data_IF_468364223534
#
_entry.id   IF_468364223534
#
_cell.length_a   1.000
_cell.length_b   1.000
_cell.length_c   1.000
_cell.angle_alpha   90.00
_cell.angle_beta   90.00
_cell.angle_gamma   90.00
#
_symmetry.space_group_name_H-M   'P 1'
#
loop_
_entity.id
_entity.type
_entity.pdbx_description
1 polymer ?
#
# COMPACT_ATOMS: atom_id res chain seq x y z
N UNK A 1 -4.29 16.56 -14.30
CA UNK A 1 -5.07 15.49 -14.53
C UNK A 1 -6.36 15.92 -12.95
N UNK A 2 -5.77 16.14 -12.02
CA UNK A 2 -6.95 15.96 -11.29
C UNK A 2 -7.92 16.69 -10.88
N UNK A 3 -8.79 17.20 -12.02
CA UNK A 3 -9.66 18.16 -12.28
C UNK A 3 -10.52 17.49 -12.15
N UNK A 4 -11.87 18.28 -11.50
CA UNK A 4 -13.10 17.80 -11.84
C UNK A 4 -14.44 18.97 -11.90
N UNK A 5 -15.57 18.73 -12.08
CA UNK A 5 -16.48 19.61 -12.00
C UNK A 5 -17.24 19.44 -10.65
N UNK A 6 -16.19 20.72 -10.02
CA UNK A 6 -16.71 20.41 -8.17
C UNK A 6 -16.02 21.51 -7.60
N UNK A 7 -16.52 21.67 -6.31
CA UNK A 7 -15.65 22.80 -5.51
C UNK A 7 -15.08 22.32 -4.39
N UNK A 8 -13.65 22.44 -4.25
CA UNK A 8 -12.83 23.26 -5.48
C UNK A 8 -13.04 22.38 -6.16
N UNK A 9 -12.24 22.84 -7.50
CA UNK A 9 -12.34 22.47 -8.66
C UNK A 9 -10.77 21.23 -8.36
N UNK A 10 -11.10 20.56 -7.85
CA UNK A 10 -9.99 19.62 -7.95
C UNK A 10 -10.39 18.42 -6.82
N UNK A 11 -10.15 17.21 -6.97
CA UNK A 11 -10.47 16.44 -6.20
C UNK A 11 -9.04 15.23 -5.90
N UNK A 12 -8.72 14.82 -4.46
CA UNK A 12 -7.33 14.07 -4.10
C UNK A 12 -8.20 12.40 -4.57
N UNK A 13 -9.38 12.70 -4.90
CA UNK A 13 -9.70 11.16 -5.43
C UNK A 13 -8.61 10.69 -6.87
N UNK A 14 -8.62 11.78 -7.57
CA UNK A 14 -8.40 11.70 -8.93
C UNK A 14 -6.52 11.85 -9.22
N UNK A 15 -6.34 10.59 -8.60
CA UNK A 15 -4.80 10.36 -8.67
C UNK A 15 -4.62 9.06 -8.46
N UNK A 16 -3.29 8.68 -8.60
CA UNK A 16 -2.98 6.99 -8.98
C UNK A 16 -2.83 6.28 -7.68
N UNK A 17 -2.44 7.28 -6.28
CA UNK A 17 -2.37 7.24 -4.99
C UNK A 17 -3.35 7.90 -4.45
N UNK A 18 -4.81 8.12 -4.26
CA UNK A 18 -5.58 9.14 -3.86
C UNK A 18 -5.69 9.67 -2.24
N UNK A 19 -5.79 10.00 -2.10
CA UNK A 19 -5.93 10.92 -1.17
C UNK A 19 -7.32 11.68 -0.01
N UNK A 20 -8.60 10.70 -0.21
CA UNK A 20 -9.67 11.65 -0.03
C UNK A 20 -10.09 12.24 1.27
N UNK A 21 -9.07 12.03 2.16
CA UNK A 21 -9.14 12.93 3.23
C UNK A 21 -8.65 14.19 3.46
N UNK A 22 -7.64 14.14 2.61
CA UNK A 22 -7.34 15.97 2.11
C UNK A 22 -8.76 16.57 1.15
N UNK A 23 -9.66 16.30 0.91
CA UNK A 23 -10.87 16.93 0.12
C UNK A 23 -11.40 17.44 1.42
N UNK A 24 -11.71 18.78 1.08
CA UNK A 24 -12.78 19.85 1.96
C UNK A 24 -13.57 19.25 2.59
N UNK A 25 -14.13 18.85 3.36
CA UNK A 25 -15.69 18.10 4.10
C UNK A 25 -16.94 18.79 3.68
N UNK A 26 -16.80 20.52 3.51
CA UNK A 26 -17.76 21.19 2.92
C UNK A 26 -17.43 20.97 1.22
N UNK A 27 -16.75 20.64 0.76
CA UNK A 27 -16.68 20.65 -0.90
C UNK A 27 -18.41 20.07 -1.49
N UNK A 28 -17.87 20.74 -2.72
CA UNK A 28 -19.26 20.41 -3.97
C UNK A 28 -18.52 19.01 -4.30
N UNK A 29 -19.56 17.84 -4.80
CA UNK A 29 -18.88 17.23 -5.25
C UNK A 29 -20.07 16.64 -6.18
N UNK A 30 -19.85 16.21 -7.66
CA UNK A 30 -20.56 15.77 -8.49
C UNK A 30 -21.37 14.21 -8.12
N UNK A 31 -20.58 13.49 -6.89
CA UNK A 31 -20.87 12.15 -6.72
C UNK A 31 -20.06 11.95 -5.39
N UNK A 32 -20.37 10.98 -4.78
CA UNK A 32 -19.76 10.87 -3.25
C UNK A 32 -18.14 10.72 -3.44
N UNK A 33 -17.94 9.64 -4.32
CA UNK A 33 -16.35 9.07 -4.32
C UNK A 33 -15.33 10.09 -4.88
N UNK A 34 -16.04 11.26 -4.91
CA UNK A 34 -14.92 12.80 -5.57
C UNK A 34 -14.41 13.56 -3.43
N UNK A 35 -15.81 13.01 -3.28
CA UNK A 35 -15.37 13.95 -1.28
C UNK A 35 -14.82 13.79 -0.40
N UNK A 36 -15.06 13.86 0.49
CA UNK A 36 -14.39 14.17 2.07
C UNK A 36 -14.72 12.76 2.45
N UNK A 37 -13.51 11.64 2.58
CA UNK A 37 -13.73 10.38 2.90
C UNK A 37 -12.79 9.31 3.72
N UNK A 38 -12.80 8.59 5.11
CA UNK A 38 -11.62 7.88 5.23
C UNK A 38 -11.34 6.90 4.09
N UNK A 39 -10.75 7.13 3.02
CA UNK A 39 -10.39 6.63 1.84
C UNK A 39 -9.34 6.94 1.09
N UNK A 40 -8.41 5.92 0.61
CA UNK A 40 -7.30 6.30 0.30
C UNK A 40 -6.38 5.13 -0.53
N UNK A 41 -5.18 5.45 -1.21
CA UNK A 41 -4.37 4.05 -1.54
C UNK A 41 -3.78 3.57 -0.11
N UNK A 42 -3.94 2.87 0.16
CA UNK A 42 -3.19 2.56 1.85
C UNK A 42 -2.07 1.23 1.16
N UNK A 43 -1.46 1.26 0.16
CA UNK A 43 -0.02 0.79 0.25
C UNK A 43 0.19 0.92 -1.15
N UNK A 44 1.80 0.25 -1.80
CA UNK A 44 1.94 -0.07 -2.70
C UNK A 44 3.03 -1.23 -2.75
N UNK A 45 2.37 -2.42 -3.73
CA UNK A 45 3.90 -3.02 -3.94
C UNK A 45 3.98 -3.39 -5.46
N UNK A 46 5.30 -3.27 -5.50
CA UNK A 46 6.27 -2.99 -6.93
C UNK A 46 7.16 -4.92 -6.95
N UNK A 47 7.22 -5.77 -7.72
CA UNK A 47 8.56 -6.79 -8.70
C UNK A 47 9.13 -6.28 -9.65
N UNK A 48 9.58 -7.54 -10.36
CA UNK A 48 10.25 -7.18 -11.46
C UNK A 48 10.57 -8.74 -11.84
N UNK A 49 11.14 -8.87 -12.73
CA UNK A 49 12.29 -9.97 -13.44
C UNK A 49 13.29 -10.70 -12.57
N UNK A 50 13.55 -9.63 -11.39
CA UNK A 50 14.81 -10.75 -10.74
C UNK A 50 14.09 -10.65 -9.57
N UNK A 51 13.16 -9.92 -9.21
CA UNK A 51 13.01 -10.24 -7.54
C UNK A 51 11.49 -11.40 -7.54
N UNK A 52 10.74 -11.50 -8.66
CA UNK A 52 9.91 -12.56 -9.02
C UNK A 52 10.75 -13.75 -8.52
N UNK A 53 11.96 -14.27 -9.10
CA UNK A 53 12.65 -15.64 -8.86
C UNK A 53 12.75 -15.91 -7.45
N UNK A 54 12.96 -14.85 -6.46
CA UNK A 54 12.46 -15.23 -5.13
C UNK A 54 11.41 -15.17 -4.26
N UNK A 55 10.07 -15.27 -5.23
CA UNK A 55 9.43 -14.44 -4.60
C UNK A 55 9.01 -13.52 -4.40
N UNK A 56 10.04 -12.07 -3.80
CA UNK A 56 10.56 -11.40 -3.44
C UNK A 56 9.59 -10.06 -4.63
N UNK A 57 9.21 -8.96 -3.75
CA UNK A 57 8.81 -7.71 -4.11
C UNK A 57 9.18 -6.50 -2.82
N UNK A 58 8.77 -5.48 -3.42
CA UNK A 58 9.04 -4.09 -2.72
C UNK A 58 7.91 -3.64 -2.22
N UNK A 59 7.33 -3.57 -0.95
CA UNK A 59 6.19 -2.75 -0.63
C UNK A 59 6.23 -1.46 -0.12
N UNK A 60 5.36 -0.69 0.62
CA UNK A 60 5.22 0.53 1.59
C UNK A 60 3.84 0.30 1.79
N UNK A 61 3.83 0.41 3.21
CA UNK A 61 2.36 0.65 3.78
C UNK A 61 2.13 2.41 4.34
N UNK A 62 0.60 2.35 4.17
CA UNK A 62 0.02 3.60 4.50
C UNK A 62 0.00 4.53 3.18
N UNK A 63 -1.10 5.63 3.37
CA UNK A 63 -1.15 6.44 2.41
C UNK A 63 0.34 7.09 2.17
N UNK A 64 0.01 7.86 0.51
CA UNK A 64 0.77 8.68 0.41
C UNK A 64 1.57 10.07 0.87
N UNK A 65 2.96 10.11 1.03
CA UNK A 65 3.03 11.35 1.80
C UNK A 65 4.51 12.04 1.12
N UNK A 66 4.62 12.32 -0.32
CA UNK A 66 5.58 13.49 -0.69
C UNK A 66 4.93 12.90 -1.75
N UNK A 67 3.97 14.35 -2.79
CA UNK A 67 4.62 15.35 -2.10
C UNK A 67 2.86 16.19 -0.90
N UNK A 68 2.26 15.14 -0.68
CA UNK A 68 1.15 15.29 0.04
C UNK A 68 1.74 15.42 1.90
N UNK A 69 0.73 16.00 2.46
CA UNK A 69 1.24 15.72 4.31
C UNK A 69 0.58 14.21 4.75
N UNK A 70 1.79 13.75 5.79
CA UNK A 70 1.46 12.54 6.25
C UNK A 70 0.38 12.54 6.81
N UNK A 71 -0.48 11.16 6.24
CA UNK A 71 -1.88 10.93 7.42
C UNK A 71 -1.15 10.68 8.59
N UNK A 72 -2.18 11.44 9.23
CA UNK A 72 -2.05 10.92 11.18
C UNK A 72 -3.19 11.00 11.49
N UNK A 73 -4.00 9.80 12.37
CA UNK A 73 -5.01 9.48 13.27
C UNK A 73 -5.28 10.72 13.40
N UNK A 74 -4.45 11.38 14.26
CA UNK A 74 -4.67 12.43 15.35
C UNK A 74 -4.83 13.54 15.04
N UNK A 75 -4.84 13.71 13.86
CA UNK A 75 -4.60 15.07 13.28
C UNK A 75 -5.81 15.26 12.36
N UNK A 76 -6.85 13.94 11.70
CA UNK A 76 -7.78 13.66 11.09
C UNK A 76 -9.36 14.16 11.74
N UNK A 77 -10.20 14.30 11.04
CA UNK A 77 -11.87 14.68 11.61
C UNK A 77 -12.33 12.61 11.99
N UNK A 78 -11.28 12.20 11.26
CA UNK A 78 -11.83 10.55 11.48
C UNK A 78 -11.37 9.86 12.54
N UNK A 79 -10.74 10.39 13.84
CA UNK A 79 -9.92 10.28 14.61
C UNK A 79 -11.22 9.47 15.53
N UNK A 80 -12.43 9.92 16.25
CA UNK A 80 -12.80 9.51 17.03
C UNK A 80 -14.31 8.79 16.31
N UNK A 81 -14.42 8.18 15.69
CA UNK A 81 -15.44 8.01 14.71
C UNK A 81 -15.07 6.64 14.09
N UNK A 82 -13.72 6.53 13.53
CA UNK A 82 -13.58 5.60 12.59
C UNK A 82 -12.57 4.64 13.98
N UNK A 83 -13.33 3.41 14.36
CA UNK A 83 -11.77 2.79 14.84
C UNK A 83 -10.91 1.50 14.06
N UNK A 84 -9.64 2.27 14.77
CA UNK A 84 -8.32 1.88 14.39
C UNK A 84 -7.31 0.85 14.94
N UNK A 85 -7.97 0.22 16.34
CA UNK A 85 -6.80 -0.18 17.07
C UNK A 85 -5.75 -0.81 16.81
N UNK A 86 -4.87 -0.68 16.64
CA UNK A 86 -3.86 -1.78 16.06
C UNK A 86 -2.75 -0.79 15.34
N UNK A 87 -3.56 0.03 14.65
CA UNK A 87 -2.82 0.56 13.75
C UNK A 87 -1.94 2.09 14.15
N UNK A 88 -0.52 1.88 13.79
CA UNK A 88 0.33 3.21 13.76
C UNK A 88 -0.89 4.15 13.62
N UNK A 89 -0.50 5.55 14.66
CA UNK A 89 -1.23 6.87 15.22
C UNK A 89 -0.62 7.41 13.74
N UNK A 90 0.59 7.33 12.76
CA UNK A 90 1.59 8.70 12.00
C UNK A 90 1.68 7.06 10.64
N UNK A 91 1.34 7.56 10.05
CA UNK A 91 2.15 6.66 8.45
C UNK A 91 3.11 7.58 7.70
N UNK A 92 4.00 6.76 8.02
CA UNK A 92 5.38 7.28 7.80
C UNK A 92 6.63 6.34 7.31
N UNK A 93 5.68 4.75 6.92
CA UNK A 93 6.88 3.82 6.61
C UNK A 93 7.48 4.15 5.19
N UNK A 94 8.78 3.59 5.33
CA UNK A 94 9.87 3.75 4.04
C UNK A 94 9.24 2.16 3.06
N UNK A 95 9.41 2.05 1.97
CA UNK A 95 9.63 0.82 0.92
C UNK A 95 10.67 0.16 1.85
N UNK A 96 10.32 -1.70 1.78
CA UNK A 96 10.73 -2.56 2.05
C UNK A 96 10.73 -3.89 0.99
N UNK A 97 11.90 -4.19 0.77
CA UNK A 97 12.16 -5.32 0.07
C UNK A 97 11.78 -6.82 1.11
N UNK A 98 10.50 -6.98 0.69
CA UNK A 98 10.38 -8.23 1.29
C UNK A 98 11.06 -9.37 1.03
N UNK A 99 11.86 -10.35 2.03
CA UNK A 99 12.86 -11.39 1.49
C UNK A 99 11.97 -12.29 2.82
N UNK A 100 11.73 -13.87 1.80
CA UNK A 100 11.27 -14.89 2.41
C UNK A 100 12.53 -15.79 2.44
N UNK A 101 12.36 -16.42 3.88
CA UNK A 101 13.11 -17.20 4.46
C UNK A 101 13.70 -18.88 3.60
N UNK A 102 12.93 -19.12 2.83
CA UNK A 102 13.07 -20.29 1.58
C UNK A 102 12.54 -19.46 0.22
N UNK A 103 13.08 -19.86 -1.25
CA UNK A 103 13.36 -19.16 -1.90
C UNK A 103 12.19 -20.61 -3.19
N UNK A 104 11.75 -20.50 -3.95
CA UNK A 104 11.04 -21.37 -4.95
C UNK A 104 12.64 -22.76 -5.36
N UNK A 105 13.36 -22.01 -5.55
CA UNK A 105 14.92 -22.65 -5.81
C UNK A 105 15.38 -23.71 -4.52
N UNK A 106 15.34 -23.21 -3.52
CA UNK A 106 15.46 -24.04 -1.91
C UNK A 106 15.55 -25.31 -2.08
N UNK A 107 14.28 -25.71 -2.94
CA UNK A 107 13.90 -27.34 -2.51
C UNK A 107 14.44 -28.27 -3.92
N UNK A 108 15.27 -27.38 -4.48
CA UNK A 108 16.27 -28.07 -5.39
C UNK A 108 17.53 -29.19 -5.15
N UNK A 109 17.89 -28.70 -4.01
CA UNK A 109 19.57 -29.11 -3.31
C UNK A 109 18.59 -30.05 -2.19
N UNK A 110 17.55 -30.79 -2.62
CA UNK A 110 17.78 -32.13 -1.36
C UNK A 110 18.39 -33.22 -2.30
N UNK A 111 19.36 -33.73 -2.09
CA UNK A 111 20.14 -34.91 -2.42
C UNK A 111 19.41 -36.25 -3.04
N UNK A 112 19.65 -36.30 -4.21
CA UNK A 112 19.11 -37.23 -4.86
C UNK A 112 19.97 -38.49 -5.17
N UNK A 113 21.33 -38.52 -4.14
CA UNK A 113 22.92 -39.09 -4.74
C UNK A 113 22.27 -40.18 -3.32
N UNK A 114 20.77 -40.86 -2.53
CA UNK A 114 20.92 -41.26 -1.36
C UNK A 114 20.39 -42.59 -1.68
N UNK A 115 19.70 -42.83 -2.94
CA UNK A 115 19.26 -43.52 -3.24
C UNK A 115 19.64 -45.16 -4.76
N UNK A 116 20.55 -45.06 -4.56
CA UNK A 116 21.11 -46.18 -5.84
C UNK A 116 22.50 -46.90 -5.19
N UNK A 117 22.09 -47.09 -3.75
CA UNK A 117 23.29 -48.15 -3.25
C UNK A 117 22.82 -49.14 -2.52
N UNK A 118 21.37 -49.79 -2.87
CA UNK A 118 21.06 -50.96 -2.13
C UNK A 118 20.64 -52.02 -3.69
N UNK A 119 21.11 -51.87 -4.44
CA UNK A 119 20.87 -52.80 -5.39
C UNK A 119 21.88 -53.27 -6.13
N UNK A 120 23.12 -53.95 -5.42
CA UNK A 120 24.41 -54.39 -6.06
C UNK A 120 25.01 -55.32 -5.43
#
# INVERSE_FOLDING_TARGET
LARCDCDPPFSAENAISCRSDLNPENGSYPFPALGHRDHGATDMKVTNSQLIESLSFTAIAGPTHDPTPVFDWTTTPFQEIVPHNGQPTRWTFEPVTHRWSSSLYDVHYRDDTELDQDFS
#
